data_IF_010856603493
#
_entry.id   IF_010856603493
#
_cell.length_a   1.000
_cell.length_b   1.000
_cell.length_c   1.000
_cell.angle_alpha   90.00
_cell.angle_beta   90.00
_cell.angle_gamma   90.00
#
_symmetry.space_group_name_H-M   'P 1'
#
loop_
_entity.id
_entity.type
_entity.pdbx_description
1 polymer ?
#
# COMPACT_ATOMS: atom_id res chain seq x y z
N UNK A 1 -23.54 42.45 -23.77
CA UNK A 1 -23.37 41.05 -24.80
C UNK A 1 -22.31 40.27 -24.35
N UNK A 2 -22.94 38.98 -23.97
CA UNK A 2 -22.56 38.32 -22.97
C UNK A 2 -22.01 37.00 -24.37
N UNK A 3 -21.03 37.17 -23.64
CA UNK A 3 -20.09 35.72 -25.35
C UNK A 3 -20.41 34.86 -23.87
N UNK A 4 -20.78 33.76 -24.91
CA UNK A 4 -21.15 32.46 -24.62
C UNK A 4 -19.42 31.49 -24.88
N UNK A 5 -19.03 31.06 -23.60
CA UNK A 5 -17.94 30.29 -23.24
C UNK A 5 -18.36 28.77 -23.66
N UNK A 6 -18.13 28.69 -24.94
CA UNK A 6 -18.14 26.75 -25.66
C UNK A 6 -17.78 25.81 -23.73
N UNK A 7 -18.42 24.83 -23.84
CA UNK A 7 -18.46 23.91 -22.70
C UNK A 7 -17.57 22.75 -23.75
N UNK A 8 -15.93 22.89 -23.02
CA UNK A 8 -15.53 22.07 -23.39
C UNK A 8 -15.64 20.80 -22.10
N UNK A 9 -16.57 19.44 -22.75
CA UNK A 9 -16.55 18.31 -22.52
C UNK A 9 -15.32 17.61 -22.24
N UNK A 10 -14.71 17.58 -20.84
CA UNK A 10 -13.60 16.05 -20.99
C UNK A 10 -13.83 14.93 -21.62
N UNK A 11 -13.09 14.57 -22.17
CA UNK A 11 -12.95 12.91 -22.80
C UNK A 11 -13.43 12.23 -21.75
N UNK A 12 -13.73 10.73 -22.22
CA UNK A 12 -13.89 9.95 -20.74
C UNK A 12 -12.49 9.53 -20.98
N UNK A 13 -11.43 9.61 -19.70
CA UNK A 13 -10.34 8.41 -19.79
C UNK A 13 -10.73 6.80 -19.90
N UNK A 14 -10.62 6.65 -20.84
CA UNK A 14 -10.61 4.99 -20.94
C UNK A 14 -9.65 4.80 -19.72
N UNK A 15 -9.83 4.35 -18.48
CA UNK A 15 -9.39 3.44 -17.43
C UNK A 15 -9.49 2.20 -17.85
N UNK A 16 -8.25 1.61 -18.84
CA UNK A 16 -8.07 0.29 -19.64
C UNK A 16 -8.12 -0.38 -17.62
N UNK A 17 -8.87 -0.85 -17.36
CA UNK A 17 -8.62 -1.78 -16.43
C UNK A 17 -7.44 -2.46 -16.57
N UNK A 18 -6.84 -2.88 -15.39
CA UNK A 18 -5.21 -4.01 -15.71
C UNK A 18 -6.08 -5.04 -16.10
N UNK A 19 -5.51 -6.04 -16.94
CA UNK A 19 -6.27 -7.39 -17.08
C UNK A 19 -5.91 -7.73 -15.86
N UNK A 20 -6.59 -9.10 -15.17
CA UNK A 20 -6.36 -9.64 -14.05
C UNK A 20 -5.57 -10.48 -14.88
N UNK A 21 -4.83 -10.57 -14.34
CA UNK A 21 -3.28 -11.53 -14.77
C UNK A 21 -3.47 -12.13 -13.16
N UNK A 22 -3.55 -13.68 -14.05
CA UNK A 22 -3.44 -14.30 -12.09
C UNK A 22 -2.54 -14.17 -11.03
N UNK A 23 -3.08 -14.00 -10.30
CA UNK A 23 -1.80 -13.86 -9.37
C UNK A 23 -0.78 -14.91 -9.57
N UNK A 24 0.54 -14.84 -9.36
CA UNK A 24 1.49 -15.90 -10.01
C UNK A 24 1.32 -16.88 -8.73
N UNK A 25 0.76 -18.01 -8.87
CA UNK A 25 0.70 -19.24 -7.82
C UNK A 25 1.94 -19.52 -7.74
N UNK A 26 2.26 -19.05 -6.31
CA UNK A 26 3.58 -19.05 -5.51
C UNK A 26 3.56 -20.80 -5.59
N UNK A 27 4.34 -21.22 -6.45
CA UNK A 27 4.91 -22.82 -5.96
C UNK A 27 5.51 -22.99 -4.67
N UNK A 28 4.75 -23.88 -3.71
CA UNK A 28 5.71 -23.50 -2.56
C UNK A 28 7.07 -24.31 -2.99
N UNK A 29 7.63 -23.45 -2.93
CA UNK A 29 9.29 -23.60 -2.82
C UNK A 29 9.54 -24.18 -1.61
N UNK A 30 10.36 -25.44 -1.71
CA UNK A 30 10.57 -26.48 -0.95
C UNK A 30 11.30 -25.15 -0.03
N UNK A 31 11.03 -24.56 1.49
CA UNK A 31 11.59 -23.75 2.16
C UNK A 31 12.66 -24.37 2.83
N UNK A 32 13.51 -25.14 2.03
CA UNK A 32 15.12 -25.66 3.26
C UNK A 32 16.16 -23.80 2.93
N UNK A 33 15.38 -23.06 4.14
CA UNK A 33 15.54 -21.98 4.97
C UNK A 33 16.72 -22.40 6.11
N UNK A 34 18.09 -22.43 5.30
CA UNK A 34 19.19 -22.69 5.93
C UNK A 34 18.81 -21.25 7.26
N UNK A 35 18.83 -21.13 8.54
CA UNK A 35 18.86 -20.45 9.29
C UNK A 35 20.03 -19.17 8.80
N UNK A 36 20.23 -18.17 7.91
CA UNK A 36 22.02 -17.51 8.46
C UNK A 36 22.08 -17.15 9.84
N UNK A 37 23.37 -17.71 10.05
CA UNK A 37 23.87 -17.27 10.88
C UNK A 37 24.27 -16.39 11.22
N UNK A 38 22.90 -14.64 11.17
CA UNK A 38 23.78 -13.56 11.10
C UNK A 38 23.69 -14.00 12.83
N UNK A 39 24.83 -13.71 13.65
CA UNK A 39 24.95 -13.24 15.52
C UNK A 39 23.74 -12.49 15.79
N UNK A 40 22.68 -12.45 15.31
CA UNK A 40 21.68 -11.48 15.66
C UNK A 40 20.65 -12.38 16.83
N UNK A 41 19.97 -12.38 17.98
CA UNK A 41 19.17 -13.35 18.60
C UNK A 41 18.14 -13.81 17.49
N UNK A 42 17.93 -14.80 17.99
CA UNK A 42 16.77 -15.79 16.95
C UNK A 42 16.03 -14.71 16.87
N UNK A 43 15.50 -14.26 15.74
CA UNK A 43 14.16 -13.69 14.93
C UNK A 43 12.93 -14.73 16.00
N UNK A 44 11.85 -14.15 16.54
CA UNK A 44 10.84 -14.68 17.15
C UNK A 44 10.16 -15.85 15.43
N UNK A 45 10.01 -16.81 16.20
CA UNK A 45 9.18 -18.17 15.08
C UNK A 45 8.13 -17.25 14.16
N UNK A 46 8.45 -17.40 13.30
CA UNK A 46 7.60 -17.31 12.23
C UNK A 46 6.56 -18.24 12.62
N UNK A 47 5.43 -18.02 12.81
CA UNK A 47 4.15 -19.19 13.56
C UNK A 47 3.72 -19.45 11.62
N UNK A 48 3.60 -18.64 10.93
CA UNK A 48 2.37 -18.60 9.50
C UNK A 48 2.88 -18.86 8.35
N UNK A 49 4.67 -18.46 8.90
CA UNK A 49 5.59 -19.00 7.65
C UNK A 49 5.96 -17.65 6.10
N UNK A 50 5.03 -16.68 6.72
CA UNK A 50 4.87 -15.86 5.74
C UNK A 50 6.65 -14.79 5.44
N UNK A 51 6.97 -14.68 6.54
CA UNK A 51 8.70 -13.91 6.57
C UNK A 51 7.79 -13.09 7.23
N UNK A 52 7.09 -12.64 8.10
CA UNK A 52 6.64 -11.48 8.74
C UNK A 52 6.68 -12.07 9.90
N UNK A 53 7.86 -11.73 11.01
CA UNK A 53 7.75 -12.16 12.90
C UNK A 53 6.27 -11.77 13.20
N UNK A 54 5.82 -12.57 14.27
CA UNK A 54 4.33 -11.84 14.60
C UNK A 54 3.16 -12.58 14.22
N UNK A 55 2.36 -12.59 14.95
CA UNK A 55 1.00 -13.27 14.62
C UNK A 55 -0.25 -12.16 14.16
N UNK A 56 -0.73 -12.35 12.58
CA UNK A 56 -1.76 -11.47 12.32
C UNK A 56 -2.93 -11.24 13.51
N UNK A 57 -3.51 -9.83 13.36
CA UNK A 57 -4.50 -9.74 14.59
C UNK A 57 -4.33 -9.28 15.62
N UNK A 58 -3.10 -9.78 16.18
CA UNK A 58 -2.57 -9.89 17.90
C UNK A 58 -1.07 -8.81 17.31
N UNK A 59 0.05 -9.10 16.75
CA UNK A 59 0.72 -8.13 16.84
C UNK A 59 0.77 -6.94 15.53
N UNK A 60 0.16 -7.31 14.80
CA UNK A 60 0.15 -6.32 13.82
C UNK A 60 -1.76 -6.69 13.27
N UNK A 61 -2.46 -5.60 13.02
CA UNK A 61 -4.04 -5.35 13.28
C UNK A 61 -4.17 -6.25 12.13
N UNK A 62 -5.30 -6.40 11.35
CA UNK A 62 -5.88 -7.21 9.93
C UNK A 62 -6.91 -6.28 9.30
N UNK A 63 -6.67 -4.89 8.98
CA UNK A 63 -7.74 -4.02 8.08
C UNK A 63 -8.34 -4.93 7.10
N UNK A 64 -9.71 -5.31 7.47
CA UNK A 64 -10.23 -5.48 5.55
C UNK A 64 -10.31 -4.60 4.75
N UNK A 65 -10.65 -3.40 5.69
CA UNK A 65 -11.07 -2.25 4.52
C UNK A 65 -10.31 -0.86 5.24
N UNK A 66 -9.81 -0.03 3.92
CA UNK A 66 -9.19 1.18 4.14
C UNK A 66 -9.87 2.06 5.11
N UNK A 67 -9.38 2.14 6.86
CA UNK A 67 -10.12 2.79 7.63
C UNK A 67 -9.64 4.45 7.10
N UNK A 68 -10.60 5.06 7.62
CA UNK A 68 -10.86 6.88 7.52
C UNK A 68 -9.62 7.48 8.49
N UNK A 69 -8.69 8.22 8.21
CA UNK A 69 -7.53 8.79 9.08
C UNK A 69 -7.51 10.34 8.84
N UNK A 70 -6.44 11.06 9.46
CA UNK A 70 -6.34 12.53 9.48
C UNK A 70 -5.43 12.23 8.16
N UNK A 71 -4.86 11.39 7.70
CA UNK A 71 -3.85 11.69 6.49
C UNK A 71 -4.04 12.70 5.76
N UNK A 72 -3.21 13.62 5.06
CA UNK A 72 -3.11 14.23 4.25
C UNK A 72 -2.30 14.90 3.36
N UNK A 73 -2.04 14.50 1.92
CA UNK A 73 -0.28 15.07 1.10
C UNK A 73 -0.29 16.71 1.68
N UNK A 74 -1.17 17.97 1.55
CA UNK A 74 -1.36 18.89 1.91
C UNK A 74 -0.27 19.27 3.40
N UNK A 75 0.02 18.28 4.03
CA UNK A 75 0.99 18.24 5.13
C UNK A 75 2.37 17.91 5.22
N UNK A 76 2.61 17.18 4.29
CA UNK A 76 3.70 16.47 3.61
C UNK A 76 4.76 17.28 2.78
N UNK A 77 5.97 16.97 3.32
CA UNK A 77 6.78 18.05 2.71
C UNK A 77 7.16 17.98 1.54
N UNK A 78 6.96 16.42 0.58
CA UNK A 78 7.67 16.33 -0.41
C UNK A 78 6.67 15.89 -0.99
N UNK A 79 6.90 15.58 -2.87
CA UNK A 79 6.09 14.05 -3.36
C UNK A 79 6.86 12.75 -2.78
N UNK A 80 5.92 12.00 -3.20
CA UNK A 80 6.20 11.03 -2.92
C UNK A 80 5.47 9.78 -2.15
N UNK A 81 5.63 8.16 -1.86
CA UNK A 81 4.85 7.58 -0.85
C UNK A 81 4.94 7.67 0.54
N UNK A 82 3.58 7.71 1.51
CA UNK A 82 3.93 8.23 2.82
C UNK A 82 3.10 7.00 3.43
N UNK A 83 3.86 6.27 4.09
CA UNK A 83 2.80 5.42 5.21
C UNK A 83 1.90 5.72 5.84
N UNK A 84 0.61 5.64 6.65
CA UNK A 84 -0.68 5.78 7.32
C UNK A 84 -0.30 5.56 8.42
N UNK A 85 0.23 6.29 9.44
CA UNK A 85 0.42 5.54 10.80
C UNK A 85 -0.72 5.05 11.72
N UNK A 86 -1.77 6.01 11.40
CA UNK A 86 -2.99 5.84 11.77
C UNK A 86 -3.96 5.00 11.42
N UNK A 87 -3.33 4.18 10.24
CA UNK A 87 -3.28 2.74 9.52
C UNK A 87 -2.42 1.53 10.01
N UNK A 88 -1.35 1.79 11.08
CA UNK A 88 -0.92 0.98 11.51
C UNK A 88 0.07 0.63 10.14
N UNK A 89 0.79 1.61 9.05
CA UNK A 89 1.03 1.55 8.34
C UNK A 89 1.02 0.36 7.03
N UNK A 90 -0.46 0.10 7.36
CA UNK A 90 -1.37 -0.82 6.09
C UNK A 90 -1.60 -0.31 4.89
N UNK A 91 -1.67 1.37 5.26
CA UNK A 91 -2.08 2.19 3.95
C UNK A 91 -0.71 2.61 3.66
N UNK A 92 -0.83 2.95 2.17
CA UNK A 92 0.45 3.82 1.60
C UNK A 92 -0.56 5.11 0.85
N UNK A 93 -0.42 6.19 1.24
CA UNK A 93 -0.76 7.48 0.18
C UNK A 93 0.05 7.87 -0.80
N UNK A 94 -0.09 8.35 -1.89
CA UNK A 94 0.81 8.49 -2.78
C UNK A 94 0.57 9.99 -3.26
N UNK A 95 1.49 11.27 -2.60
CA UNK A 95 1.59 11.99 -2.82
C UNK A 95 2.40 12.76 -3.89
N UNK A 96 1.75 13.50 -4.66
CA UNK A 96 1.68 14.42 -6.15
C UNK A 96 2.09 15.92 -5.19
N UNK A 97 3.39 16.82 -6.28
CA UNK A 97 3.23 18.00 -5.96
C UNK A 97 1.97 18.79 -6.35
N UNK A 98 1.95 19.50 -4.92
CA UNK A 98 1.14 20.73 -4.97
C UNK A 98 0.18 20.37 -3.76
N UNK A 99 0.34 18.99 -3.07
CA UNK A 99 -0.35 17.72 -1.94
C UNK A 99 -1.36 17.71 -2.31
N UNK A 100 -1.37 17.35 -3.77
CA UNK A 100 -2.68 16.31 -4.30
C UNK A 100 -2.29 14.85 -3.54
N UNK A 101 -3.54 14.32 -3.11
CA UNK A 101 -3.85 12.94 -3.04
C UNK A 101 -4.55 11.90 -3.85
N UNK A 102 -4.16 10.57 -4.25
CA UNK A 102 -5.06 9.99 -5.35
C UNK A 102 -4.96 8.68 -4.51
#
# INVERSE_FOLDING_TARGET
MRRRVPATTPAPRNYAIPRTTPAPQQQPSPQNSKPANLGLAALPTDTDADGIPGEAGRDYPTLETIPKTSFSCARQPLSGYYADTEAACQVVHLCQFGGVQD
#
